data_IF_636990348032
#
_entry.id   IF_636990348032
#
_cell.length_a   1.000
_cell.length_b   1.000
_cell.length_c   1.000
_cell.angle_alpha   90.00
_cell.angle_beta   90.00
_cell.angle_gamma   90.00
#
_symmetry.space_group_name_H-M   'P 1'
#
loop_
_entity.id
_entity.type
_entity.pdbx_description
1 polymer ?
#
# COMPACT_ATOMS: atom_id res chain seq x y z
N UNK A 1 -2.12 -18.86 38.40
CA UNK A 1 -1.29 -18.13 36.84
C UNK A 1 -1.50 -18.83 36.03
N UNK A 2 -0.97 -20.11 35.72
CA UNK A 2 -1.75 -21.15 34.62
C UNK A 2 -3.09 -21.18 33.57
N UNK A 3 -4.18 -20.64 34.83
CA UNK A 3 -5.37 -20.59 34.37
C UNK A 3 -5.49 -18.89 33.96
N UNK A 4 -4.81 -18.15 34.42
CA UNK A 4 -4.68 -16.72 33.60
C UNK A 4 -3.58 -17.10 32.26
N UNK A 5 -3.32 -17.59 32.16
CA UNK A 5 -2.06 -18.11 31.09
C UNK A 5 -2.80 -18.68 30.23
N UNK A 6 -3.89 -19.72 30.52
CA UNK A 6 -4.89 -20.35 29.52
C UNK A 6 -5.60 -19.33 29.18
N UNK A 7 -5.92 -18.43 29.81
CA UNK A 7 -7.19 -17.19 29.68
C UNK A 7 -6.78 -16.26 28.63
N UNK A 8 -5.57 -16.18 28.97
CA UNK A 8 -4.67 -14.94 27.66
C UNK A 8 -4.31 -15.56 26.46
N UNK A 9 -4.10 -17.00 26.63
CA UNK A 9 -3.90 -17.80 25.52
C UNK A 9 -5.38 -18.55 24.50
N UNK A 10 -6.67 -18.37 25.36
CA UNK A 10 -7.81 -18.08 24.72
C UNK A 10 -9.15 -17.48 24.41
N UNK A 11 -8.42 -15.88 24.42
CA UNK A 11 -8.90 -14.49 24.55
C UNK A 11 -7.83 -13.80 23.06
N UNK A 12 -6.82 -14.31 22.30
CA UNK A 12 -6.50 -14.05 21.33
C UNK A 12 -6.72 -14.99 20.06
N UNK A 13 -8.46 -15.25 20.03
CA UNK A 13 -8.57 -15.40 18.04
C UNK A 13 -7.48 -14.44 17.38
N UNK A 14 -6.68 -15.49 16.89
CA UNK A 14 -5.78 -14.47 16.07
C UNK A 14 -6.50 -13.90 14.88
N UNK A 15 -6.77 -12.56 15.16
CA UNK A 15 -7.90 -11.63 14.33
C UNK A 15 -6.89 -11.59 12.54
N UNK A 16 -7.69 -12.35 12.03
CA UNK A 16 -7.22 -12.83 10.69
C UNK A 16 -7.71 -11.88 9.92
N UNK A 17 -7.25 -10.76 8.75
CA UNK A 17 -7.71 -9.77 8.40
C UNK A 17 -8.27 -10.51 7.05
N UNK A 18 -9.27 -10.35 6.69
CA UNK A 18 -10.31 -11.05 5.29
C UNK A 18 -9.37 -11.05 3.94
N UNK A 19 -9.57 -12.39 3.59
CA UNK A 19 -8.84 -12.80 2.36
C UNK A 19 -10.04 -12.72 1.20
N UNK A 20 -10.14 -12.12 0.10
CA UNK A 20 -10.41 -12.34 -1.23
C UNK A 20 -10.29 -13.34 -2.23
N UNK A 21 -10.92 -13.69 -2.83
CA UNK A 21 -10.47 -14.51 -3.91
C UNK A 21 -10.73 -14.42 -5.12
N UNK A 22 -9.85 -13.80 -6.55
CA UNK A 22 -10.16 -13.26 -7.46
C UNK A 22 -10.49 -14.19 -8.55
N UNK A 23 -10.39 -15.36 -8.17
CA UNK A 23 -11.04 -16.47 -9.18
C UNK A 23 -12.73 -17.04 -9.14
N UNK A 24 -13.04 -16.62 -8.03
CA UNK A 24 -14.58 -17.13 -7.33
C UNK A 24 -14.97 -15.33 -7.12
N UNK A 25 -14.64 -14.13 -7.67
CA UNK A 25 -14.85 -12.65 -7.52
C UNK A 25 -16.60 -12.64 -7.50
N UNK A 26 -17.47 -13.22 -8.42
CA UNK A 26 -18.73 -13.06 -7.91
C UNK A 26 -19.46 -13.31 -6.88
N UNK A 27 -18.55 -13.91 -5.87
CA UNK A 27 -19.39 -14.38 -4.45
C UNK A 27 -18.06 -13.67 -3.72
N UNK A 28 -17.37 -12.99 -4.00
CA UNK A 28 -16.51 -11.83 -2.89
C UNK A 28 -17.31 -10.41 -2.97
N UNK A 29 -17.91 -10.17 -3.95
CA UNK A 29 -18.14 -8.24 -3.95
C UNK A 29 -18.21 -8.13 -2.74
N UNK A 30 -19.59 -8.24 -2.04
CA UNK A 30 -20.09 -8.11 -0.75
C UNK A 30 -18.92 -7.96 0.42
N UNK A 31 -18.23 -9.20 0.23
CA UNK A 31 -17.07 -9.04 0.74
C UNK A 31 -15.70 -8.22 0.48
N UNK A 32 -15.58 -7.70 -0.12
CA UNK A 32 -14.38 -6.89 -0.70
C UNK A 32 -15.05 -5.42 -0.29
N UNK A 33 -16.35 -5.25 -0.34
CA UNK A 33 -16.59 -4.20 0.06
C UNK A 33 -16.70 -3.75 2.03
N UNK A 34 -17.10 -4.83 2.63
CA UNK A 34 -17.22 -4.84 3.60
C UNK A 34 -15.19 -5.43 4.21
N UNK A 35 -14.63 -5.51 3.50
CA UNK A 35 -13.07 -5.91 3.45
C UNK A 35 -12.86 -4.44 3.79
N UNK A 36 -13.11 -3.62 2.66
CA UNK A 36 -12.17 -2.57 2.47
C UNK A 36 -13.27 -1.08 3.76
N UNK A 37 -14.70 -1.28 3.84
CA UNK A 37 -15.10 -0.53 5.19
C UNK A 37 -14.75 -1.16 6.49
N UNK A 38 -14.70 -2.19 7.09
CA UNK A 38 -14.14 -2.84 8.31
C UNK A 38 -12.95 -2.90 8.18
N UNK A 39 -11.83 -3.22 7.62
CA UNK A 39 -10.61 -3.65 7.84
C UNK A 39 -9.31 -2.37 7.11
N UNK A 40 -9.91 -2.13 6.06
CA UNK A 40 -9.16 -1.35 4.98
C UNK A 40 -7.59 -2.21 4.70
N UNK A 41 -7.79 -3.25 4.77
CA UNK A 41 -6.92 -3.81 4.51
C UNK A 41 -6.95 -5.53 4.39
N UNK A 42 -6.22 -6.60 2.97
CA UNK A 42 -7.67 -7.62 2.94
C UNK A 42 -6.35 -8.26 2.25
N UNK A 43 -6.18 -9.81 1.76
CA UNK A 43 -5.31 -10.53 1.14
C UNK A 43 -6.35 -10.57 -0.14
N UNK A 44 -5.40 -10.72 -1.12
CA UNK A 44 -6.11 -11.01 -2.39
C UNK A 44 -5.45 -12.60 -2.57
N UNK A 45 -6.21 -13.41 -3.44
CA UNK A 45 -5.98 -14.74 -3.07
C UNK A 45 -6.26 -15.06 -4.95
N UNK A 46 -5.04 -15.78 -5.64
CA UNK A 46 -5.55 -16.17 -7.08
C UNK A 46 -5.73 -15.19 -7.72
N UNK A 47 -5.06 -13.97 -7.64
CA UNK A 47 -4.42 -12.70 -8.44
C UNK A 47 -4.08 -13.01 -9.83
N UNK A 48 -3.80 -14.07 -10.98
CA UNK A 48 -3.51 -14.34 -12.01
C UNK A 48 -1.76 -14.07 -11.73
N UNK A 49 -1.62 -13.25 -10.66
CA UNK A 49 0.17 -13.19 -11.04
C UNK A 49 0.85 -14.38 -10.78
N UNK A 50 1.50 -15.01 -11.33
CA UNK A 50 2.06 -15.81 -11.32
C UNK A 50 3.45 -15.80 -10.37
N UNK A 51 3.56 -16.76 -9.35
CA UNK A 51 4.10 -16.95 -8.32
C UNK A 51 5.91 -17.06 -8.94
N UNK A 52 6.05 -17.64 -9.63
CA UNK A 52 7.49 -17.26 -10.35
C UNK A 52 7.75 -16.42 -10.37
N UNK A 53 7.10 -15.49 -11.17
CA UNK A 53 7.04 -13.91 -11.48
C UNK A 53 7.10 -12.78 -9.94
N UNK A 54 7.00 -13.14 -9.13
CA UNK A 54 6.88 -12.88 -8.04
C UNK A 54 7.74 -12.95 -7.12
N UNK A 55 8.51 -14.54 -6.98
CA UNK A 55 9.68 -14.77 -6.78
C UNK A 55 11.19 -14.23 -7.36
N UNK A 56 11.06 -14.00 -8.79
CA UNK A 56 12.14 -13.78 -9.57
C UNK A 56 12.25 -11.92 -9.48
N UNK A 57 10.82 -10.98 -9.26
CA UNK A 57 11.29 -10.26 -8.88
C UNK A 57 11.92 -9.44 -7.59
N UNK A 58 11.29 -10.50 -6.55
CA UNK A 58 12.03 -10.07 -5.03
C UNK A 58 13.10 -10.65 -4.48
N UNK A 59 13.91 -11.43 -5.88
CA UNK A 59 15.40 -11.92 -6.14
C UNK A 59 15.78 -10.32 -6.79
N UNK A 60 15.18 -10.28 -7.82
CA UNK A 60 15.68 -9.17 -8.37
C UNK A 60 15.85 -7.53 -7.90
N UNK A 61 14.71 -7.73 -6.80
CA UNK A 61 14.32 -6.46 -5.30
C UNK A 61 15.58 -6.30 -4.98
N UNK A 62 16.19 -7.47 -4.46
CA UNK A 62 17.17 -7.74 -3.11
C UNK A 62 18.44 -7.43 -3.99
N UNK A 63 18.66 -7.70 -5.58
CA UNK A 63 20.33 -7.32 -6.14
C UNK A 63 20.03 -6.16 -6.37
N UNK A 64 19.08 -5.29 -6.76
CA UNK A 64 18.96 -3.84 -7.12
C UNK A 64 19.63 -3.28 -5.93
N UNK A 65 19.07 -3.57 -5.08
CA UNK A 65 19.23 -2.76 -3.46
C UNK A 65 20.52 -3.10 -2.67
N UNK A 66 21.60 -4.51 -3.36
CA UNK A 66 22.29 -4.77 -3.05
C UNK A 66 23.71 -4.11 -3.62
N UNK A 67 23.00 -2.67 -4.93
CA UNK A 67 24.19 -2.48 -5.98
C UNK A 67 24.87 -1.43 -5.02
N UNK A 68 26.06 -1.40 -5.12
CA UNK A 68 26.96 -0.22 -4.96
C UNK A 68 25.86 1.31 -4.50
N UNK A 69 26.47 2.39 -3.19
CA UNK A 69 25.48 3.16 -2.96
C UNK A 69 25.41 4.18 -4.19
N UNK A 70 26.17 4.21 -4.75
CA UNK A 70 26.91 5.36 -5.67
C UNK A 70 26.15 4.87 -7.03
N UNK A 71 26.04 3.79 -7.33
CA UNK A 71 25.05 3.07 -8.24
C UNK A 71 23.62 3.39 -8.30
N UNK A 72 22.86 2.82 -6.93
CA UNK A 72 21.84 4.00 -6.50
C UNK A 72 21.17 5.25 -6.54
N UNK A 73 22.34 6.07 -6.33
CA UNK A 73 22.42 7.08 -6.34
C UNK A 73 21.97 8.11 -7.18
N UNK A 74 22.15 7.44 -8.53
CA UNK A 74 22.07 7.42 -10.08
C UNK A 74 20.60 7.92 -10.11
N UNK A 75 19.62 6.97 -9.67
CA UNK A 75 18.37 6.75 -9.40
C UNK A 75 17.41 8.01 -8.39
N UNK A 76 18.23 8.44 -7.64
CA UNK A 76 17.78 9.53 -6.37
C UNK A 76 17.41 10.71 -7.20
N UNK A 77 15.74 11.05 -6.15
CA UNK A 77 14.76 11.92 -6.50
C UNK A 77 15.12 13.30 -5.53
N UNK A 78 14.41 14.45 -5.51
CA UNK A 78 14.48 15.30 -4.69
C UNK A 78 12.94 15.00 -3.36
N UNK A 79 12.16 14.17 -4.02
CA UNK A 79 10.66 13.72 -3.68
C UNK A 79 10.81 11.99 -3.71
N UNK A 80 10.94 12.16 -1.80
CA UNK A 80 11.22 10.86 -1.50
C UNK A 80 10.18 9.73 -2.13
N UNK A 81 10.79 8.44 -2.48
CA UNK A 81 9.76 7.57 -3.19
C UNK A 81 9.90 7.32 -4.43
N UNK A 82 10.61 8.88 -5.33
CA UNK A 82 10.26 8.70 -6.76
C UNK A 82 11.74 7.95 -7.37
N UNK A 83 12.79 7.51 -6.60
CA UNK A 83 14.06 7.29 -6.89
C UNK A 83 14.61 6.43 -5.47
N UNK A 84 15.92 6.23 -5.42
CA UNK A 84 16.75 5.73 -4.46
C UNK A 84 15.98 6.47 -2.84
N UNK A 85 16.04 6.34 -2.31
CA UNK A 85 15.62 6.39 -0.69
C UNK A 85 16.76 5.86 -0.03
N UNK A 86 17.62 6.48 0.29
CA UNK A 86 18.87 6.13 1.25
C UNK A 86 18.09 6.02 2.92
N UNK A 87 18.82 5.03 3.94
CA UNK A 87 18.31 4.80 5.03
C UNK A 87 19.00 6.75 5.65
N UNK A 88 17.93 7.65 6.66
CA UNK A 88 18.60 8.31 7.18
C UNK A 88 18.45 8.49 8.90
N UNK A 89 17.98 9.70 9.10
CA UNK A 89 17.66 9.44 10.71
C UNK A 89 16.52 9.05 11.56
N UNK A 90 15.76 9.74 10.30
CA UNK A 90 14.48 10.02 10.37
C UNK A 90 14.01 8.01 10.21
N UNK A 91 14.80 7.16 8.96
CA UNK A 91 14.30 6.06 9.04
C UNK A 91 15.75 5.09 8.90
N UNK A 92 16.32 5.09 9.88
CA UNK A 92 17.38 4.38 9.88
C UNK A 92 17.36 2.84 9.17
N UNK A 93 16.50 1.89 8.91
CA UNK A 93 16.70 0.62 8.67
C UNK A 93 16.09 0.47 7.66
N UNK A 94 15.37 1.63 6.53
CA UNK A 94 14.28 1.30 5.34
C UNK A 94 15.33 1.89 4.62
N UNK A 95 15.94 1.46 3.62
CA UNK A 95 16.34 1.69 2.26
C UNK A 95 15.21 1.40 1.12
N UNK A 96 15.29 1.97 0.38
CA UNK A 96 14.14 1.89 -1.18
C UNK A 96 14.81 2.47 -2.34
N UNK A 97 14.10 1.79 -3.33
CA UNK A 97 13.97 2.00 -5.15
C UNK A 97 12.62 2.44 -5.39
N UNK A 98 12.56 3.61 -5.93
CA UNK A 98 11.46 3.65 -6.31
C UNK A 98 11.19 4.48 -8.32
N UNK A 99 9.69 3.69 -8.83
CA UNK A 99 9.85 4.35 -10.19
C UNK A 99 8.40 5.47 -9.75
N UNK A 100 8.20 6.75 -9.78
CA UNK A 100 7.51 7.73 -9.61
C UNK A 100 6.95 7.42 -11.29
N UNK A 101 5.38 6.91 -11.06
CA UNK A 101 4.32 6.78 -12.32
C UNK A 101 4.90 5.42 -13.28
N UNK A 102 5.41 3.88 -12.84
CA UNK A 102 5.41 2.99 -13.69
C UNK A 102 4.81 3.00 -14.95
N UNK A 103 3.53 3.55 -14.93
CA UNK A 103 2.63 3.61 -16.28
C UNK A 103 3.02 4.40 -17.17
N UNK A 104 3.47 5.26 -16.89
CA UNK A 104 4.20 6.38 -18.01
C UNK A 104 5.35 5.85 -18.89
N UNK A 105 5.17 6.40 -20.16
CA UNK A 105 6.16 5.43 -20.99
C UNK A 105 7.62 5.91 -20.53
N UNK A 106 8.57 5.00 -20.56
CA UNK A 106 9.78 5.08 -20.57
C UNK A 106 10.19 5.21 -19.37
N UNK A 107 9.52 5.22 -18.15
CA UNK A 107 9.52 5.32 -16.83
C UNK A 107 10.26 4.38 -16.23
N UNK A 108 10.24 3.14 -16.85
CA UNK A 108 11.21 1.86 -16.10
C UNK A 108 12.42 1.95 -16.88
N UNK A 109 11.96 2.22 -18.41
CA UNK A 109 13.34 2.42 -18.83
C UNK A 109 14.49 3.44 -18.30
N UNK A 110 14.11 4.70 -17.70
CA UNK A 110 14.71 5.55 -17.07
C UNK A 110 15.29 4.83 -15.74
N UNK A 111 14.76 4.22 -15.26
CA UNK A 111 14.89 3.91 -13.79
C UNK A 111 15.93 2.18 -13.90
N UNK A 112 15.62 1.55 -15.32
CA UNK A 112 16.75 0.68 -15.31
C UNK A 112 18.11 1.01 -15.54
N UNK A 113 17.88 2.37 -17.11
CA UNK A 113 19.30 2.98 -17.08
C UNK A 113 19.94 3.32 -16.19
N UNK A 114 19.70 3.90 -15.11
CA UNK A 114 19.73 4.45 -13.77
C UNK A 114 20.91 3.63 -12.96
N UNK A 115 20.08 2.15 -13.16
CA UNK A 115 20.60 1.22 -12.23
C UNK A 115 21.80 0.66 -12.48
N UNK A 116 21.89 1.02 -14.31
CA UNK A 116 22.68 0.07 -15.02
C UNK A 116 21.81 -1.83 -15.06
N UNK A 117 20.72 -1.70 -14.92
CA UNK A 117 20.02 -3.21 -15.11
C UNK A 117 20.12 -3.48 -16.70
N UNK A 118 20.80 -5.11 -16.30
CA UNK A 118 20.82 -6.25 -17.86
C UNK A 118 19.01 -6.04 -18.31
N UNK A 119 19.31 -6.22 -19.71
CA UNK A 119 18.56 -6.67 -20.70
C UNK A 119 17.33 -7.38 -19.95
N UNK A 120 17.42 -8.71 -19.57
CA UNK A 120 16.55 -9.65 -18.19
C UNK A 120 16.04 -8.87 -17.52
N UNK A 121 17.15 -8.26 -16.42
CA UNK A 121 16.39 -7.62 -14.91
C UNK A 121 14.88 -6.67 -15.54
N UNK A 122 15.63 -6.15 -16.72
CA UNK A 122 14.59 -4.83 -17.22
C UNK A 122 13.25 -5.91 -17.84
N UNK A 123 13.40 -6.69 -18.24
CA UNK A 123 12.40 -7.77 -18.95
C UNK A 123 11.37 -7.96 -17.49
N UNK A 124 12.19 -8.40 -16.47
CA UNK A 124 11.67 -9.25 -15.23
C UNK A 124 10.61 -8.02 -14.70
N UNK A 125 11.49 -6.81 -14.88
CA UNK A 125 10.53 -5.55 -14.44
C UNK A 125 9.40 -4.79 -14.80
N UNK A 126 9.60 -4.80 -16.04
CA UNK A 126 8.59 -4.75 -17.24
C UNK A 126 7.41 -5.73 -16.73
N UNK A 127 7.25 -6.62 -17.20
CA UNK A 127 6.39 -8.01 -16.75
C UNK A 127 5.60 -7.70 -15.11
N UNK A 128 6.54 -8.01 -13.93
CA UNK A 128 6.10 -8.00 -13.23
C UNK A 128 5.31 -6.32 -12.58
N UNK A 129 6.04 -5.34 -13.29
CA UNK A 129 5.25 -4.33 -12.95
C UNK A 129 3.82 -3.63 -13.89
N UNK A 130 3.78 -4.17 -15.25
CA UNK A 130 2.32 -4.18 -16.02
C UNK A 130 1.64 -5.04 -15.18
N UNK A 131 1.86 -6.70 -14.98
CA UNK A 131 1.01 -7.91 -14.22
C UNK A 131 0.14 -6.81 -13.06
N UNK A 132 1.41 -6.40 -12.23
CA UNK A 132 0.47 -5.49 -10.50
C UNK A 132 -0.06 -4.38 -11.32
N UNK A 133 0.43 -4.17 -12.17
CA UNK A 133 -0.62 -2.47 -12.69
C UNK A 133 -2.29 -2.61 -13.06
N UNK A 134 -2.13 -3.88 -13.76
CA UNK A 134 -3.29 -4.76 -15.16
C UNK A 134 -4.36 -4.87 -13.65
N UNK A 135 -3.29 -5.55 -12.74
CA UNK A 135 -4.05 -5.95 -11.15
C UNK A 135 -4.90 -4.86 -10.36
N UNK A 136 -4.06 -3.90 -10.38
CA UNK A 136 -4.77 -2.58 -9.97
C UNK A 136 -6.07 -2.29 -10.65
N UNK A 137 -6.12 -1.89 -11.89
CA UNK A 137 -7.06 -2.38 -12.58
C UNK A 137 -8.20 -2.72 -12.52
N UNK A 138 -7.76 -3.70 -12.21
CA UNK A 138 -9.01 -4.85 -12.38
C UNK A 138 -9.83 -4.74 -10.69
N UNK A 139 -8.93 -4.49 -10.29
CA UNK A 139 -9.61 -4.16 -8.36
C UNK A 139 -10.24 -2.96 -8.36
N UNK A 140 -9.58 -1.54 -8.99
CA UNK A 140 -10.34 -0.60 -9.54
C UNK A 140 -11.57 -0.95 -9.99
N UNK A 141 -11.72 -1.71 -10.91
CA UNK A 141 -13.05 -1.74 -11.78
C UNK A 141 -14.30 -2.96 -10.65
N UNK A 142 -13.39 -3.76 -10.25
CA UNK A 142 -13.86 -4.39 -8.84
C UNK A 142 -15.08 -3.67 -8.07
N UNK A 143 -14.35 -3.04 -7.70
CA UNK A 143 -14.85 -1.75 -6.40
C UNK A 143 -15.76 -1.04 -7.03
N UNK A 144 -15.78 -0.41 -8.46
CA UNK A 144 -16.83 0.30 -8.52
C UNK A 144 -18.02 -0.62 -8.91
N UNK A 145 -17.62 -2.09 -9.62
CA UNK A 145 -19.37 -2.50 -9.78
C UNK A 145 -19.63 -2.86 -8.52
N UNK A 146 -18.72 -3.39 -7.45
CA UNK A 146 -19.13 -4.21 -6.05
C UNK A 146 -19.72 -2.85 -5.33
N UNK A 147 -19.66 -1.31 -5.72
CA UNK A 147 -20.47 -0.26 -5.45
C UNK A 147 -21.50 0.55 -5.91
N UNK A 148 -21.93 -0.63 -6.68
CA UNK A 148 -22.72 -0.07 -7.99
C UNK A 148 -23.01 1.12 -8.81
N UNK A 149 -21.67 1.32 -8.75
CA UNK A 149 -21.38 2.51 -9.80
C UNK A 149 -20.94 2.00 -11.21
N UNK A 150 -20.97 3.01 -11.97
CA UNK A 150 -20.43 3.17 -13.37
C UNK A 150 -18.71 4.09 -13.42
N UNK A 151 -18.16 3.25 -14.60
CA UNK A 151 -17.21 3.47 -14.90
C UNK A 151 -15.84 3.51 -14.51
N UNK A 152 -14.58 4.08 -15.14
CA UNK A 152 -13.02 3.51 -15.18
C UNK A 152 -12.66 3.72 -13.54
N UNK A 153 -12.15 3.32 -12.99
CA UNK A 153 -11.58 3.57 -11.64
C UNK A 153 -9.85 3.13 -12.03
N UNK A 154 -9.33 4.41 -11.86
CA UNK A 154 -7.69 4.35 -11.88
C UNK A 154 -7.31 4.80 -13.18
N UNK A 155 -8.45 4.77 -13.92
CA UNK A 155 -7.80 4.62 -15.40
C UNK A 155 -6.90 5.92 -15.63
N UNK A 156 -5.65 6.04 -16.14
CA UNK A 156 -4.50 6.93 -16.53
C UNK A 156 -4.06 7.85 -14.93
N UNK A 157 -4.51 6.78 -14.04
CA UNK A 157 -3.80 7.39 -12.47
C UNK A 157 -2.52 6.97 -12.50
N UNK A 158 -1.56 8.05 -12.18
CA UNK A 158 -0.03 7.15 -11.67
C UNK A 158 -0.08 6.57 -10.57
N UNK A 159 1.03 5.53 -11.13
CA UNK A 159 1.59 4.12 -9.67
C UNK A 159 2.94 4.61 -9.69
N UNK A 160 2.73 4.55 -8.15
CA UNK A 160 4.43 4.56 -7.87
C UNK A 160 4.78 3.17 -7.71
N UNK A 161 6.14 2.54 -7.91
CA UNK A 161 6.28 1.94 -7.76
C UNK A 161 7.77 1.42 -6.51
N UNK A 162 7.65 0.99 -5.15
CA UNK A 162 8.86 1.20 -4.95
C UNK A 162 9.17 -0.44 -4.59
N UNK A 163 10.70 -0.74 -4.08
CA UNK A 163 11.12 -1.77 -3.64
C UNK A 163 11.92 -1.29 -2.21
N UNK A 164 11.33 -2.21 -1.07
CA UNK A 164 11.83 -1.89 0.09
C UNK A 164 12.76 -2.60 0.68
N UNK A 165 13.99 -2.28 1.19
CA UNK A 165 14.87 -3.19 2.66
C UNK A 165 15.03 -2.71 3.54
N UNK A 166 14.83 -3.43 4.85
CA UNK A 166 14.68 -3.24 5.84
C UNK A 166 15.83 -3.68 6.46
N UNK A 167 16.96 -3.04 6.86
CA UNK A 167 18.19 -3.73 7.58
C UNK A 167 17.80 -4.03 9.12
N UNK A 168 16.87 -5.32 9.14
CA UNK A 168 16.76 -5.59 10.49
C UNK A 168 18.10 -6.07 10.85
N UNK A 169 18.64 -6.58 12.36
CA UNK A 169 19.77 -7.51 13.07
C UNK A 169 18.94 -7.64 14.23
N UNK A 170 19.65 -8.34 15.29
CA UNK A 170 19.58 -8.60 16.39
C UNK A 170 19.35 -7.28 17.48
N UNK A 171 20.19 -6.20 16.98
CA UNK A 171 20.62 -4.55 18.07
C UNK A 171 19.02 -3.86 17.45
N UNK A 172 18.19 -4.22 16.54
CA UNK A 172 17.23 -3.66 15.98
C UNK A 172 15.58 -4.27 16.45
N UNK A 173 15.41 -5.18 16.61
CA UNK A 173 14.55 -5.89 17.90
C UNK A 173 13.37 -5.19 18.55
N UNK A 174 12.51 -4.96 18.21
CA UNK A 174 11.75 -3.88 18.60
C UNK A 174 11.63 -2.75 18.19
N UNK A 175 12.70 -1.95 17.29
CA UNK A 175 12.89 -1.22 16.41
C UNK A 175 11.55 -0.70 15.49
N UNK A 176 11.03 0.05 14.99
CA UNK A 176 10.01 0.10 13.53
C UNK A 176 10.87 0.66 12.31
N UNK A 177 10.69 -0.60 11.92
CA UNK A 177 11.00 -0.44 10.19
C UNK A 177 10.48 0.58 9.53
N UNK A 178 9.06 0.94 9.40
CA UNK A 178 8.37 2.19 8.88
C UNK A 178 7.19 2.58 10.21
N UNK A 179 7.66 3.54 10.45
CA UNK A 179 6.62 4.41 11.64
C UNK A 179 5.44 4.48 11.15
N UNK A 180 4.56 4.26 12.17
CA UNK A 180 2.65 4.59 11.82
C UNK A 180 2.19 5.16 11.06
N UNK A 181 1.42 4.85 10.00
CA UNK A 181 1.00 6.08 8.65
C UNK A 181 -0.34 4.86 8.15
N UNK A 182 -0.76 5.98 7.50
CA UNK A 182 -1.79 5.47 6.41
C UNK A 182 -1.24 5.90 5.16
N UNK A 183 -1.66 5.48 3.87
CA UNK A 183 -0.60 5.91 2.20
C UNK A 183 -1.71 7.20 1.74
N UNK A 184 -0.52 7.60 1.44
CA UNK A 184 -0.84 8.76 0.45
C UNK A 184 -1.88 8.35 -0.81
N UNK A 185 -2.01 7.64 -1.41
CA UNK A 185 -3.19 7.40 -2.90
C UNK A 185 -3.88 6.89 -2.19
N UNK A 186 -4.76 6.27 -3.17
CA UNK A 186 -6.34 5.36 -2.85
C UNK A 186 -6.12 4.14 -2.71
N UNK A 187 -5.48 3.36 -2.76
CA UNK A 187 -4.90 1.86 -2.72
C UNK A 187 -3.38 1.52 -2.66
N UNK A 188 -3.14 0.54 -1.91
CA UNK A 188 -1.52 0.19 -2.28
C UNK A 188 -0.98 -1.39 -2.33
N UNK A 189 -0.62 -2.19 -3.32
CA UNK A 189 -0.81 -3.74 -3.54
C UNK A 189 0.91 -4.04 -3.09
N UNK A 190 0.75 -4.88 -1.81
CA UNK A 190 1.76 -5.02 -1.35
C UNK A 190 2.31 -6.87 -1.51
N UNK A 191 3.17 -6.71 -2.40
CA UNK A 191 3.85 -8.10 -1.97
C UNK A 191 4.99 -7.74 -0.66
N UNK A 192 4.78 -8.58 0.51
CA UNK A 192 5.73 -8.66 1.67
C UNK A 192 6.51 -9.72 1.64
N UNK A 193 7.44 -10.10 2.24
CA UNK A 193 7.76 -11.03 3.12
C UNK A 193 7.58 -12.28 3.39
N UNK A 194 7.88 -13.14 2.50
CA UNK A 194 7.26 -14.76 2.95
C UNK A 194 7.94 -15.32 4.44
N UNK A 195 8.45 -14.89 4.70
CA UNK A 195 9.85 -15.35 5.67
C UNK A 195 9.91 -14.54 6.91
N UNK A 196 10.29 -13.30 6.70
CA UNK A 196 10.00 -12.03 7.55
C UNK A 196 8.90 -11.53 7.82
N UNK A 197 8.34 -11.48 8.98
CA UNK A 197 6.71 -11.07 9.66
C UNK A 197 7.72 -9.45 10.01
N UNK A 198 6.80 -8.52 10.26
CA UNK A 198 6.78 -7.24 10.89
C UNK A 198 5.51 -6.37 10.36
N UNK A 199 4.73 -6.54 9.45
CA UNK A 199 3.75 -5.74 9.25
C UNK A 199 2.29 -5.43 10.20
N UNK A 200 1.82 -4.63 10.73
CA UNK A 200 0.63 -4.44 11.61
C UNK A 200 0.10 -3.44 11.12
N UNK A 201 -1.33 -3.59 10.84
CA UNK A 201 -2.47 -2.47 10.99
C UNK A 201 -3.14 -2.55 12.23
N UNK A 202 -3.85 -1.37 12.59
CA UNK A 202 -5.01 -0.96 13.06
C UNK A 202 -6.37 -1.30 12.75
N UNK A 203 -6.75 -2.53 13.79
CA UNK A 203 -8.06 -3.02 13.70
C UNK A 203 -9.15 -1.85 13.94
N UNK A 204 -10.21 -1.41 13.02
CA UNK A 204 -10.72 -0.17 13.00
C UNK A 204 -11.75 -0.69 14.57
N UNK A 205 -12.05 -1.76 14.37
CA UNK A 205 -13.38 -1.70 15.70
C UNK A 205 -12.57 -1.77 17.24
N UNK A 206 -11.53 -2.81 17.49
CA UNK A 206 -10.80 -2.31 18.97
C UNK A 206 -10.34 -1.39 18.89
N UNK A 207 -9.16 -1.22 17.72
CA UNK A 207 -8.05 0.50 17.85
C UNK A 207 -6.99 -0.33 18.23
N UNK A 208 -6.91 -2.15 18.10
CA UNK A 208 -5.54 -2.67 18.61
C UNK A 208 -4.43 -2.67 17.60
N UNK A 209 -3.71 -2.70 17.34
CA UNK A 209 -2.42 -3.42 16.55
C UNK A 209 -2.58 -4.64 16.44
N UNK A 210 -2.86 -5.10 14.96
CA UNK A 210 -2.57 -6.62 14.56
C UNK A 210 -1.51 -6.80 13.54
N UNK A 211 -1.57 -7.83 14.25
CA UNK A 211 0.40 -8.02 13.14
C UNK A 211 -0.63 -9.17 12.13
N UNK A 212 0.08 -8.74 10.46
CA UNK A 212 -0.35 -9.41 9.64
C UNK A 212 0.73 -10.50 9.08
N UNK A 213 0.42 -11.56 9.26
CA UNK A 213 1.29 -12.99 8.80
C UNK A 213 1.41 -12.78 7.58
N UNK A 214 2.48 -13.00 7.15
CA UNK A 214 2.79 -13.89 5.77
C UNK A 214 2.07 -14.76 5.03
N UNK A 215 1.40 -14.26 3.63
CA UNK A 215 1.23 -15.43 3.68
C UNK A 215 1.52 -15.74 1.75
N UNK A 216 2.40 -17.03 1.57
CA UNK A 216 2.66 -16.99 0.32
C UNK A 216 2.01 -17.02 -1.02
N UNK A 217 2.47 -16.27 -1.52
CA UNK A 217 2.18 -16.42 -3.22
C UNK A 217 0.76 -15.45 -3.11
N UNK A 218 0.32 -14.72 -1.67
CA UNK A 218 -0.44 -13.85 -1.79
C UNK A 218 -0.31 -12.40 -1.69
N UNK A 219 -1.21 -11.21 -2.12
CA UNK A 219 -0.77 -9.89 -1.89
C UNK A 219 -1.83 -9.60 -1.15
N UNK A 220 -1.31 -8.23 -0.08
CA UNK A 220 -1.80 -7.66 0.39
C UNK A 220 -2.23 -6.45 0.22
N UNK A 221 -3.53 -5.70 0.42
CA UNK A 221 -4.06 -4.77 -0.11
C UNK A 221 -4.20 -3.83 1.29
N UNK A 222 -3.63 -2.35 0.97
CA UNK A 222 -4.14 -1.66 1.94
C UNK A 222 -5.15 0.05 1.27
N UNK A 223 -6.32 -0.33 1.39
CA UNK A 223 -6.74 1.09 1.53
C UNK A 223 -6.02 2.41 2.37
N UNK A 224 -6.07 3.44 0.94
CA UNK A 224 -5.17 4.58 1.36
C UNK A 224 -5.96 6.15 1.37
N UNK A 225 -5.90 7.11 2.07
CA UNK A 225 -6.90 7.82 2.40
C UNK A 225 -7.47 8.70 1.16
N UNK A 226 -6.72 8.78 -0.46
CA UNK A 226 -7.65 8.94 -1.38
C UNK A 226 -8.93 8.11 -1.08
N UNK A 227 -8.65 6.55 -0.77
CA UNK A 227 -9.86 5.58 -1.55
C UNK A 227 -10.74 6.20 -0.12
N UNK A 228 -10.59 6.27 1.01
CA UNK A 228 -11.74 7.26 2.09
C UNK A 228 -12.27 8.66 2.05
N UNK A 229 -11.94 8.97 0.81
CA UNK A 229 -12.08 10.60 0.59
C UNK A 229 -13.56 10.26 -0.75
N UNK A 230 -12.58 9.38 -1.58
CA UNK A 230 -13.85 9.03 -2.71
C UNK A 230 -14.73 8.37 -2.22
N UNK A 231 -14.31 7.47 -1.37
CA UNK A 231 -15.50 6.55 -1.13
C UNK A 231 -16.64 7.53 -0.10
N UNK A 232 -16.74 8.87 0.35
CA UNK A 232 -16.71 9.28 0.90
C UNK A 232 -17.21 9.08 2.26
N UNK A 233 -15.57 8.54 2.62
CA UNK A 233 -15.60 7.94 4.15
C UNK A 233 -15.94 6.39 4.35
N UNK A 234 -16.99 5.97 3.43
CA UNK A 234 -17.05 4.74 3.95
C UNK A 234 -15.84 3.55 3.48
N UNK A 235 -15.25 3.93 2.85
CA UNK A 235 -13.57 2.87 3.88
C UNK A 235 -12.73 3.17 4.43
N UNK A 236 -12.29 2.86 4.95
CA UNK A 236 -10.93 2.52 6.13
C UNK A 236 -9.89 2.59 5.37
N UNK A 237 -9.44 4.19 5.54
CA UNK A 237 -7.89 4.32 4.98
C UNK A 237 -7.15 3.72 6.34
N UNK A 238 -6.26 2.39 6.15
CA UNK A 238 -5.98 1.39 7.29
C UNK A 238 -4.63 2.63 7.80
N UNK A 239 -4.43 1.84 9.36
CA UNK A 239 -3.25 2.84 10.04
C UNK A 239 -2.15 1.54 9.92
N UNK A 240 -0.87 1.53 9.39
CA UNK A 240 -0.01 0.38 9.76
C UNK A 240 1.29 0.66 9.80
N UNK A 241 2.18 -0.21 10.13
CA UNK A 241 3.37 -0.06 10.74
C UNK A 241 4.54 -1.06 10.13
N UNK A 242 5.61 -1.15 9.92
CA UNK A 242 6.62 -2.00 10.31
C UNK A 242 7.20 -2.04 11.31
N UNK A 243 7.11 -3.34 11.96
CA UNK A 243 7.86 -4.22 13.28
C UNK A 243 8.88 -4.85 12.78
N UNK A 244 9.64 -4.63 13.54
CA UNK A 244 11.36 -5.28 13.74
C UNK A 244 11.48 -6.37 14.72
N UNK A 245 10.16 -7.62 14.38
CA UNK A 245 10.25 -8.91 15.16
C UNK A 245 11.38 -9.99 15.24
N UNK A 246 12.44 -9.88 14.28
CA UNK A 246 13.60 -10.82 14.36
C UNK A 246 14.76 -10.04 13.83
N UNK A 247 15.72 -10.60 13.88
CA UNK A 247 17.07 -9.75 13.52
C UNK A 247 17.41 -10.55 12.05
N UNK A 248 16.30 -10.33 11.14
CA UNK A 248 16.64 -10.59 9.21
C UNK A 248 16.16 -9.80 8.49
N UNK A 249 17.06 -9.51 7.31
CA UNK A 249 16.47 -8.38 5.95
C UNK A 249 15.40 -8.88 5.99
N UNK A 250 14.06 -8.21 6.09
CA UNK A 250 13.38 -7.86 5.03
C UNK A 250 13.32 -7.81 4.08
N UNK A 251 12.34 -8.05 3.14
CA UNK A 251 12.27 -7.42 2.04
C UNK A 251 10.74 -7.54 1.55
N UNK A 252 10.00 -6.16 0.73
CA UNK A 252 8.42 -5.66 0.29
C UNK A 252 8.85 -4.94 -1.17
N UNK A 253 7.93 -5.29 -1.86
CA UNK A 253 7.64 -4.87 -3.11
C UNK A 253 6.25 -4.33 -3.06
N UNK A 254 5.95 -2.76 -3.48
CA UNK A 254 5.07 -2.29 -3.59
C UNK A 254 4.29 -1.31 -4.55
N UNK A 255 3.54 -1.84 -5.06
CA UNK A 255 2.15 -0.57 -6.06
C UNK A 255 1.49 0.35 -5.29
N UNK A 256 1.84 1.74 -5.01
CA UNK A 256 0.89 2.74 -4.89
C UNK A 256 0.11 3.15 -6.08
N UNK A 257 -1.30 2.59 -5.74
CA UNK A 257 -2.17 3.63 -6.91
C UNK A 257 -2.38 5.20 -6.10
N UNK A 258 -2.45 6.09 -7.07
CA UNK A 258 -1.87 7.49 -6.50
C UNK A 258 -3.11 8.09 -6.49
N UNK A 259 -3.56 9.35 -7.09
CA UNK A 259 -4.44 9.82 -7.51
C UNK A 259 -4.37 10.72 -8.74
N UNK A 260 -5.57 10.60 -9.44
CA UNK A 260 -5.59 11.45 -10.77
C UNK A 260 -5.02 12.61 -10.99
N UNK A 261 -3.66 12.89 -12.13
CA UNK A 261 -3.16 13.70 -12.54
C UNK A 261 -4.09 14.88 -12.89
N UNK A 262 -5.07 14.78 -13.65
CA UNK A 262 -5.54 15.98 -14.27
C UNK A 262 -7.12 16.77 -13.49
N UNK A 263 -7.75 15.74 -12.86
CA UNK A 263 -9.17 15.81 -11.98
C UNK A 263 -8.68 15.96 -10.15
N UNK A 264 -9.61 16.36 -9.65
CA UNK A 264 -9.40 16.51 -8.56
C UNK A 264 -10.34 14.96 -7.49
N UNK A 265 -9.59 14.29 -6.77
CA UNK A 265 -10.49 13.38 -5.94
C UNK A 265 -11.85 14.01 -5.75
N UNK A 266 -12.81 13.62 -5.63
CA UNK A 266 -13.97 13.30 -5.58
C UNK A 266 -14.76 12.44 -5.23
N UNK A 267 -16.41 12.25 -3.98
CA UNK A 267 -16.79 11.54 -4.22
C UNK A 267 -17.80 11.24 -5.28
N UNK A 268 -17.98 10.44 -5.77
CA UNK A 268 -18.89 10.12 -6.56
C UNK A 268 -20.66 10.23 -6.03
N UNK A 269 -21.29 11.21 -7.06
CA UNK A 269 -22.67 11.39 -6.57
C UNK A 269 -23.61 10.69 -5.99
N UNK A 270 -23.63 9.34 -6.43
CA UNK A 270 -24.02 8.20 -5.91
C UNK A 270 -24.02 7.61 -4.73
N UNK A 271 -22.78 8.34 -4.40
CA UNK A 271 -22.39 7.68 -2.87
C UNK A 271 -22.77 8.84 -1.92
N UNK A 272 -23.56 9.75 -2.30
CA UNK A 272 -24.36 11.45 -1.54
C UNK A 272 -25.52 10.87 -1.87
N UNK A 273 -25.93 10.79 -0.31
CA UNK A 273 -27.48 11.36 -0.45
C UNK A 273 -27.84 12.40 1.11
N UNK A 274 -28.95 11.97 1.41
CA UNK A 274 -29.36 12.60 3.00
C UNK A 274 -29.14 12.25 3.78
N UNK A 275 -28.56 10.94 4.11
CA UNK A 275 -28.22 9.76 4.98
C UNK A 275 -26.96 10.04 5.82
N UNK A 276 -25.48 10.07 4.07
CA UNK A 276 -24.60 10.34 3.70
C UNK A 276 -24.11 11.79 3.29
N UNK A 277 -24.18 12.68 3.69
CA UNK A 277 -23.60 13.90 2.98
C UNK A 277 -22.15 14.17 2.74
N UNK A 278 -21.80 14.89 1.95
CA UNK A 278 -20.52 15.13 1.56
C UNK A 278 -19.60 15.14 2.51
N UNK A 279 -18.85 14.41 2.93
CA UNK A 279 -17.86 14.53 4.07
C UNK A 279 -16.50 15.50 3.56
N UNK A 280 -15.93 15.18 2.11
CA UNK A 280 -14.83 16.25 1.93
C UNK A 280 -14.96 17.43 0.22
N UNK A 281 -14.26 18.29 0.49
CA UNK A 281 -14.53 19.08 -0.90
C UNK A 281 -13.81 18.41 -1.46
N UNK A 282 -13.64 18.56 -3.42
CA UNK A 282 -12.85 18.23 -3.74
C UNK A 282 -11.77 18.70 -4.43
N UNK A 283 -10.63 18.46 -4.21
CA UNK A 283 -9.30 18.42 -4.09
C UNK A 283 -8.12 17.62 -5.08
N UNK A 284 -7.05 18.10 -5.69
CA UNK A 284 -5.82 17.36 -6.11
C UNK A 284 -4.90 16.44 -4.89
N UNK A 285 -4.35 15.68 -5.90
CA UNK A 285 -3.51 14.62 -5.01
C UNK A 285 -2.37 15.41 -4.30
N UNK A 286 -1.84 15.74 -5.11
CA UNK A 286 -0.37 16.87 -4.78
C UNK A 286 -1.06 17.84 -3.87
N UNK A 287 -2.24 18.54 -3.85
CA UNK A 287 -2.61 19.34 -2.72
C UNK A 287 -1.97 18.46 -1.03
N UNK A 288 -3.29 17.58 -1.25
CA UNK A 288 -3.22 16.43 -0.16
C UNK A 288 -2.04 15.82 0.05
N UNK A 289 -0.84 15.55 -0.87
CA UNK A 289 0.65 15.33 -0.83
C UNK A 289 1.19 16.28 -0.12
N UNK A 290 1.32 17.65 -0.04
CA UNK A 290 1.97 18.86 0.31
C UNK A 290 0.85 19.45 1.74
N UNK A 291 -0.66 19.11 2.05
CA UNK A 291 -0.84 19.09 3.30
C UNK A 291 -0.82 18.42 4.17
N UNK A 292 -0.22 16.90 4.26
CA UNK A 292 0.10 15.95 4.72
C UNK A 292 1.47 16.31 4.83
N UNK A 293 2.33 16.47 4.50
CA UNK A 293 3.84 16.99 4.92
C UNK A 293 3.84 18.47 5.71
N UNK A 294 2.93 19.17 5.14
CA UNK A 294 2.98 20.30 6.24
C UNK A 294 2.48 20.56 7.16
N UNK A 295 1.70 19.83 7.52
CA UNK A 295 0.80 19.40 8.82
C UNK A 295 1.31 18.55 9.76
N UNK A 296 2.20 17.84 9.03
CA UNK A 296 3.07 16.74 9.42
C UNK A 296 1.87 15.86 10.67
N UNK A 297 1.26 15.26 9.59
CA UNK A 297 -0.05 13.81 9.33
C UNK A 297 0.22 12.84 9.29
N UNK A 298 1.20 11.94 9.20
CA UNK A 298 1.13 11.04 8.73
C UNK A 298 0.05 9.85 8.83
N UNK A 299 -0.52 9.50 9.76
CA UNK A 299 -1.96 8.83 9.47
C UNK A 299 -3.01 9.20 9.29
N UNK A 300 -3.30 10.16 8.21
CA UNK A 300 -4.72 10.35 7.33
C UNK A 300 -4.93 11.73 8.12
N UNK A 301 -4.72 12.15 9.18
CA UNK A 301 -5.46 13.58 9.92
C UNK A 301 -5.52 14.97 9.14
N UNK A 302 -5.20 14.83 7.99
CA UNK A 302 -4.60 15.69 7.03
C UNK A 302 -6.20 15.65 6.13
N UNK A 303 -6.75 15.15 6.51
CA UNK A 303 -7.97 14.94 5.43
C UNK A 303 -9.17 15.69 6.39
N UNK A 304 -8.86 15.86 7.75
CA UNK A 304 -9.97 16.68 8.42
C UNK A 304 -9.73 18.32 7.94
N UNK A 305 -8.77 18.49 7.52
CA UNK A 305 -8.85 20.20 7.01
C UNK A 305 -9.39 20.13 5.74
N UNK A 306 -9.75 18.99 4.93
CA UNK A 306 -10.29 19.01 3.68
C UNK A 306 -11.83 18.65 4.06
N UNK A 307 -12.80 18.88 5.28
CA UNK A 307 -13.77 18.61 5.65
C UNK A 307 -14.91 19.60 5.13
N UNK A 308 -15.81 18.99 4.57
CA UNK A 308 -17.04 20.24 4.75
C UNK A 308 -17.38 20.93 5.87
N UNK A 309 -17.97 22.31 5.81
CA UNK A 309 -17.89 22.70 6.97
C UNK A 309 -19.11 22.14 7.50
N UNK A 310 -19.60 22.28 8.66
CA UNK A 310 -20.91 21.42 9.24
C UNK A 310 -21.12 19.89 9.38
N UNK A 311 -20.67 19.27 8.89
CA UNK A 311 -20.30 17.77 8.48
C UNK A 311 -19.93 17.00 9.79
N UNK A 312 -20.70 16.64 10.75
CA UNK A 312 -19.99 15.61 11.93
C UNK A 312 -19.99 14.29 11.64
N UNK A 313 -19.08 13.40 11.57
CA UNK A 313 -19.50 11.82 11.10
C UNK A 313 -20.22 11.44 12.35
#
# INVERSE_FOLDING_TARGET
EEEREKKKKKSMASVVIPEIDMQDFERQSEKLIAACEEWGCFRLMNHGIPVTLMSEMKSLARSLLDLPVEIKQRNADTVVGKGYSPRDMANPLLEGLGVYDMASPGAVDTFCDQLKATPQQRETILRYSHAVHELAQDIGQKLVESMGLDGELFKGWPCQFRMNKYHFSPETIGSSGAQMHTDAGFLTIVQDDEIVSGLEAVDKKSGALVPIDPIPGTLLINIGDLGKAWSNGRFYNVKHRVQCNEGKIRMSIALFVLGPKEAKVEAPAQLVDSDHPRLFVPFSFEDYRTLRISTRSPTGGALEFLRVTGTTA
#
